data_IF_587153590914
#
_entry.id   IF_587153590914
#
_cell.length_a   1.000
_cell.length_b   1.000
_cell.length_c   1.000
_cell.angle_alpha   90.00
_cell.angle_beta   90.00
_cell.angle_gamma   90.00
#
_symmetry.space_group_name_H-M   'P 1'
#
loop_
_entity.id
_entity.type
_entity.pdbx_description
1 polymer ?
#
# COMPACT_ATOMS: atom_id res chain seq x y z
N UNK A 1 17.76 -0.32 34.36
CA UNK A 1 17.58 -0.55 33.87
C UNK A 1 17.64 0.32 32.54
N UNK A 2 18.66 0.24 31.47
CA UNK A 2 19.31 1.42 30.21
C UNK A 2 17.67 1.31 29.37
N UNK A 3 16.79 2.51 29.22
CA UNK A 3 15.94 2.89 28.05
C UNK A 3 16.86 2.25 26.93
N UNK A 4 16.27 1.30 26.08
CA UNK A 4 16.52 0.73 24.77
C UNK A 4 16.84 1.88 23.39
N UNK A 5 17.88 2.31 23.03
CA UNK A 5 18.41 3.59 22.47
C UNK A 5 17.25 3.63 20.94
N UNK A 6 16.68 4.91 21.32
CA UNK A 6 15.45 4.87 19.62
C UNK A 6 16.57 4.37 18.44
N UNK A 7 15.75 3.84 17.56
CA UNK A 7 15.78 4.02 16.27
C UNK A 7 16.08 5.51 15.43
N UNK A 8 17.20 5.95 15.12
CA UNK A 8 17.21 7.29 15.04
C UNK A 8 17.09 6.65 13.21
N UNK A 9 16.86 7.48 12.28
CA UNK A 9 16.91 7.86 10.79
C UNK A 9 17.47 9.27 10.41
N UNK A 10 19.04 9.13 10.55
CA UNK A 10 19.71 10.39 9.55
C UNK A 10 19.10 11.08 8.71
N UNK A 11 18.53 11.30 8.25
CA UNK A 11 18.38 12.08 6.85
C UNK A 11 17.92 13.89 7.09
N UNK A 12 18.70 14.58 5.99
CA UNK A 12 18.05 15.78 5.66
C UNK A 12 16.38 16.01 5.85
N UNK A 13 15.66 15.17 5.44
CA UNK A 13 14.46 15.45 4.75
C UNK A 13 13.55 14.66 6.12
N UNK A 14 14.26 13.91 7.16
CA UNK A 14 13.54 13.53 8.11
C UNK A 14 13.76 14.25 9.67
N UNK A 15 12.31 15.08 10.52
CA UNK A 15 11.85 15.21 11.31
C UNK A 15 11.56 14.56 12.60
N UNK A 16 11.94 14.83 13.66
CA UNK A 16 11.38 13.85 14.41
C UNK A 16 10.62 15.17 15.97
N UNK A 17 9.42 15.16 15.84
CA UNK A 17 8.50 15.71 17.28
C UNK A 17 8.84 14.60 18.50
N UNK A 18 8.18 15.41 19.38
CA UNK A 18 7.45 14.77 20.30
C UNK A 18 6.41 13.32 20.10
N UNK A 19 6.08 13.88 19.60
CA UNK A 19 4.65 13.00 19.11
C UNK A 19 4.77 12.38 17.80
N UNK A 20 5.41 12.49 16.31
CA UNK A 20 5.42 12.34 15.62
C UNK A 20 6.85 11.89 14.69
N UNK A 21 7.06 11.41 13.44
CA UNK A 21 8.13 11.36 12.73
C UNK A 21 7.69 11.98 11.04
N UNK A 22 8.06 12.97 11.12
CA UNK A 22 7.63 14.10 9.85
C UNK A 22 8.80 13.96 8.70
N UNK A 23 8.33 13.15 7.53
CA UNK A 23 9.32 12.88 6.28
C UNK A 23 8.96 14.00 5.15
N UNK A 24 9.83 14.66 4.47
CA UNK A 24 9.73 15.84 3.40
C UNK A 24 10.61 15.51 2.24
N UNK A 25 9.42 14.51 1.06
CA UNK A 25 9.73 14.30 -0.11
C UNK A 25 9.44 14.93 -1.02
N UNK A 26 10.00 15.45 -1.91
CA UNK A 26 9.43 16.27 -3.33
C UNK A 26 9.56 15.51 -4.29
N UNK A 27 8.81 14.82 -4.43
CA UNK A 27 8.20 13.57 -5.65
C UNK A 27 8.05 14.53 -6.90
N UNK A 28 9.08 14.80 -8.09
CA UNK A 28 8.58 15.31 -9.00
C UNK A 28 8.81 14.36 -10.06
N UNK A 29 7.58 13.69 -10.88
CA UNK A 29 7.75 12.83 -11.62
C UNK A 29 7.60 13.02 -13.07
N UNK A 30 7.63 14.47 -12.93
CA UNK A 30 7.90 15.16 -14.75
C UNK A 30 9.55 16.02 -15.00
N UNK A 31 10.03 14.83 -15.95
CA UNK A 31 11.12 16.05 -16.32
C UNK A 31 10.99 17.20 -17.06
N UNK A 32 11.15 18.04 -16.05
CA UNK A 32 10.87 19.74 -17.00
C UNK A 32 12.32 20.35 -17.17
N UNK A 33 12.41 20.51 -18.87
CA UNK A 33 13.47 20.73 -18.93
C UNK A 33 13.42 22.09 -19.72
N UNK A 34 14.39 23.32 -19.37
CA UNK A 34 14.59 24.62 -19.55
C UNK A 34 15.18 24.78 -20.82
N UNK A 35 14.26 25.63 -21.51
CA UNK A 35 14.60 25.73 -23.23
C UNK A 35 14.08 27.56 -23.14
N UNK A 36 15.55 28.13 -24.04
CA UNK A 36 14.87 29.21 -24.01
C UNK A 36 15.07 30.27 -22.53
N UNK A 37 15.02 29.60 -21.21
CA UNK A 37 14.51 30.62 -20.15
C UNK A 37 13.27 30.18 -19.52
N UNK A 38 13.15 29.42 -20.42
CA UNK A 38 11.54 28.88 -19.81
C UNK A 38 11.57 27.19 -19.51
N UNK A 39 10.96 27.29 -18.49
CA UNK A 39 10.62 25.61 -18.01
C UNK A 39 9.18 25.10 -18.82
N UNK A 40 9.28 23.90 -19.74
CA UNK A 40 8.71 23.47 -20.68
C UNK A 40 8.60 21.81 -19.57
N UNK A 41 7.32 21.51 -19.86
CA UNK A 41 6.55 20.13 -19.67
C UNK A 41 6.07 19.64 -21.00
N UNK A 42 7.19 18.48 -21.23
CA UNK A 42 6.93 18.02 -22.91
C UNK A 42 6.04 17.41 -23.16
N UNK A 43 5.25 17.07 -22.17
CA UNK A 43 3.60 16.04 -22.33
C UNK A 43 2.76 17.04 -22.16
N UNK A 44 3.30 18.41 -21.55
CA UNK A 44 1.88 19.10 -21.47
C UNK A 44 1.02 19.16 -22.78
N UNK A 45 1.49 19.82 -23.97
CA UNK A 45 0.75 19.63 -25.27
C UNK A 45 0.00 18.11 -25.48
N UNK A 46 0.29 17.19 -25.34
CA UNK A 46 -0.15 15.63 -25.59
C UNK A 46 -1.53 15.42 -24.30
N UNK A 47 -1.38 16.10 -23.56
CA UNK A 47 -2.16 15.65 -22.15
C UNK A 47 -3.07 16.70 -21.68
N UNK A 48 -2.92 17.89 -22.22
CA UNK A 48 -4.26 18.87 -22.21
C UNK A 48 -5.17 18.47 -22.44
N UNK A 49 -5.69 17.98 -23.91
CA UNK A 49 -6.44 17.52 -24.66
C UNK A 49 -7.16 16.09 -24.21
N UNK A 50 -6.28 15.32 -22.55
CA UNK A 50 -6.87 14.02 -22.52
C UNK A 50 -7.78 14.57 -21.24
N UNK A 51 -9.30 14.47 -21.50
CA UNK A 51 -9.82 15.26 -20.44
C UNK A 51 -10.62 13.25 -19.67
N UNK A 52 -10.48 13.26 -18.49
CA UNK A 52 -11.57 11.93 -17.63
C UNK A 52 -12.59 12.31 -18.23
N UNK A 53 -13.73 11.02 -19.00
CA UNK A 53 -15.06 11.05 -18.73
C UNK A 53 -15.74 11.20 -17.13
N UNK A 54 -16.82 11.96 -16.92
CA UNK A 54 -17.40 11.95 -15.43
C UNK A 54 -17.70 10.30 -14.98
N UNK A 55 -17.76 10.22 -14.20
CA UNK A 55 -17.40 9.09 -13.01
C UNK A 55 -18.69 8.81 -11.81
N UNK A 56 -19.05 7.40 -11.21
CA UNK A 56 -19.77 7.42 -10.37
C UNK A 56 -18.88 7.71 -9.09
N UNK A 57 -20.08 8.40 -8.23
CA UNK A 57 -19.35 9.16 -6.76
C UNK A 57 -20.55 8.34 -6.10
N UNK A 58 -20.02 7.77 -4.77
CA UNK A 58 -20.58 6.82 -3.44
C UNK A 58 -20.17 7.66 -2.41
N UNK A 59 -20.43 8.62 -1.52
CA UNK A 59 -19.78 9.47 -0.68
C UNK A 59 -19.43 7.94 0.68
N UNK A 60 -19.95 6.93 0.53
CA UNK A 60 -19.89 6.16 1.76
C UNK A 60 -18.60 5.31 1.83
N UNK A 61 -18.19 5.36 0.04
CA UNK A 61 -17.15 4.11 0.13
C UNK A 61 -15.43 4.80 -0.11
N UNK A 62 -15.40 6.04 -0.42
CA UNK A 62 -14.40 7.13 -0.24
C UNK A 62 -13.92 7.61 1.11
N UNK A 63 -13.22 7.99 1.57
CA UNK A 63 -12.55 9.29 2.24
C UNK A 63 -13.15 10.19 2.45
N UNK A 64 -13.96 11.03 3.33
CA UNK A 64 -14.90 11.96 3.20
C UNK A 64 -14.20 13.29 2.27
N UNK A 65 -13.03 13.79 2.81
CA UNK A 65 -11.80 14.72 2.65
C UNK A 65 -11.77 14.57 1.02
N UNK A 66 -12.06 13.70 -0.03
CA UNK A 66 -12.31 13.85 -1.17
C UNK A 66 -13.53 14.20 -1.63
N UNK A 67 -14.42 14.81 -1.47
CA UNK A 67 -16.16 15.25 -1.42
C UNK A 67 -15.99 16.99 -2.23
N UNK A 68 -14.40 17.42 -2.32
CA UNK A 68 -14.41 18.38 -2.31
C UNK A 68 -14.09 18.34 -3.85
N UNK A 69 -13.09 17.32 -4.37
CA UNK A 69 -12.58 16.87 -5.39
C UNK A 69 -13.52 16.13 -6.63
N UNK A 70 -15.05 15.93 -6.48
CA UNK A 70 -15.72 14.97 -7.18
C UNK A 70 -16.69 15.79 -7.80
N UNK A 71 -16.25 16.44 -8.86
CA UNK A 71 -17.21 17.82 -9.52
C UNK A 71 -17.64 17.27 -11.06
N UNK A 72 -16.95 15.91 -11.59
CA UNK A 72 -17.23 15.54 -12.33
C UNK A 72 -17.70 13.97 -12.22
N UNK A 73 -19.20 14.17 -12.39
CA UNK A 73 -19.85 12.48 -12.18
C UNK A 73 -21.11 12.49 -12.99
N UNK A 74 -20.97 11.02 -12.73
CA UNK A 74 -22.79 10.66 -13.78
C UNK A 74 -23.62 10.61 -12.95
N UNK A 75 -24.80 11.26 -13.00
CA UNK A 75 -26.16 11.56 -12.26
C UNK A 75 -27.02 10.11 -12.68
N UNK A 76 -28.02 10.32 -11.50
CA UNK A 76 -28.99 9.22 -11.90
C UNK A 76 -28.56 8.05 -10.81
N UNK A 77 -29.79 6.81 -11.13
CA UNK A 77 -29.79 5.53 -9.90
C UNK A 77 -28.59 4.85 -10.77
N UNK A 78 -28.07 4.31 -9.29
CA UNK A 78 -27.11 3.03 -10.00
C UNK A 78 -27.27 2.28 -11.05
N UNK A 79 -28.61 1.94 -11.67
CA UNK A 79 -28.92 1.23 -12.94
C UNK A 79 -28.54 2.47 -14.30
N UNK A 80 -28.88 3.64 -14.13
CA UNK A 80 -28.72 4.55 -14.95
C UNK A 80 -27.05 4.72 -14.86
N UNK A 81 -26.37 4.89 -13.77
CA UNK A 81 -25.12 4.74 -14.37
C UNK A 81 -24.18 3.83 -14.50
N UNK A 82 -25.07 2.38 -13.94
CA UNK A 82 -24.23 1.33 -14.54
C UNK A 82 -24.60 1.06 -16.19
N UNK A 83 -25.52 1.81 -17.03
CA UNK A 83 -25.43 1.60 -18.51
C UNK A 83 -25.11 2.76 -19.18
N UNK A 84 -24.91 4.08 -18.17
CA UNK A 84 -23.82 4.81 -18.61
C UNK A 84 -22.24 4.17 -18.93
N UNK A 85 -21.91 3.74 -18.21
CA UNK A 85 -20.69 2.97 -17.97
C UNK A 85 -20.27 2.07 -19.23
N UNK A 86 -21.08 1.10 -19.30
CA UNK A 86 -21.50 0.03 -20.71
C UNK A 86 -21.41 1.30 -21.80
N UNK A 87 -22.17 2.27 -21.42
CA UNK A 87 -22.06 2.60 -22.99
C UNK A 87 -20.47 3.97 -23.29
N UNK A 88 -20.42 4.12 -22.57
CA UNK A 88 -18.69 4.40 -22.46
C UNK A 88 -17.82 3.29 -23.07
N UNK A 89 -17.87 2.39 -22.70
CA UNK A 89 -17.06 1.39 -22.95
C UNK A 89 -17.31 1.04 -24.44
N UNK A 90 -18.26 0.70 -25.13
CA UNK A 90 -18.94 0.74 -26.04
C UNK A 90 -18.80 1.53 -27.11
N UNK A 91 -18.74 3.12 -26.97
CA UNK A 91 -18.49 4.39 -27.47
C UNK A 91 -16.93 4.68 -27.62
N UNK A 92 -16.22 4.14 -26.83
CA UNK A 92 -14.61 4.19 -26.34
C UNK A 92 -14.37 3.00 -27.81
N UNK A 93 -14.65 2.03 -27.33
CA UNK A 93 -14.23 0.65 -28.38
C UNK A 93 -14.45 1.15 -29.92
N UNK A 94 -16.04 1.82 -30.03
CA UNK A 94 -16.12 1.90 -31.71
C UNK A 94 -15.18 3.43 -32.02
N UNK A 95 -15.06 4.43 -31.30
CA UNK A 95 -14.57 5.23 -31.81
C UNK A 95 -13.01 5.10 -31.69
N UNK A 96 -12.51 4.83 -31.05
CA UNK A 96 -11.03 3.95 -31.13
C UNK A 96 -10.56 2.87 -32.19
N UNK A 97 -11.77 2.31 -32.87
CA UNK A 97 -11.37 0.96 -33.74
C UNK A 97 -10.83 0.03 -32.68
N UNK A 98 -11.66 -0.71 -31.99
CA UNK A 98 -10.58 -0.89 -30.92
C UNK A 98 -11.34 -2.76 -31.15
N UNK A 99 -10.63 -3.76 -30.99
CA UNK A 99 -10.97 -4.99 -31.38
C UNK A 99 -11.05 -5.25 -29.91
N UNK A 100 -10.15 -5.15 -28.77
CA UNK A 100 -10.13 -5.68 -27.20
C UNK A 100 -9.72 -4.32 -26.53
N UNK A 101 -10.46 -4.36 -25.48
CA UNK A 101 -10.59 -3.59 -24.13
C UNK A 101 -10.37 -3.86 -22.92
N UNK A 102 -9.80 -3.68 -22.37
CA UNK A 102 -9.16 -3.63 -20.82
C UNK A 102 -9.64 -2.69 -20.42
N UNK A 103 -10.59 -3.03 -19.06
CA UNK A 103 -10.69 -2.14 -18.15
C UNK A 103 -9.84 -2.71 -16.73
N UNK A 104 -9.60 -1.30 -15.85
CA UNK A 104 -8.49 -1.39 -14.76
C UNK A 104 -8.74 -0.12 -14.12
N UNK A 105 -9.09 -0.58 -12.44
CA UNK A 105 -9.53 0.55 -11.46
C UNK A 105 -7.93 0.77 -10.74
N UNK A 106 -7.86 1.72 -11.13
CA UNK A 106 -6.81 2.81 -10.18
C UNK A 106 -7.24 3.91 -9.55
N UNK A 107 -8.53 3.92 -9.10
CA UNK A 107 -8.95 5.02 -8.49
C UNK A 107 -8.71 4.95 -6.74
N UNK A 108 -9.51 5.93 -6.04
CA UNK A 108 -9.12 6.03 -4.64
C UNK A 108 -9.23 4.90 -4.26
N UNK A 109 -8.57 3.91 -3.01
CA UNK A 109 -9.18 2.91 -2.37
C UNK A 109 -10.51 3.01 -1.09
N UNK A 110 -11.40 2.10 -1.78
CA UNK A 110 -12.81 2.20 -1.11
C UNK A 110 -12.29 1.83 0.81
N UNK A 111 -13.46 1.82 1.25
CA UNK A 111 -13.67 1.33 2.56
C UNK A 111 -13.77 -0.63 1.85
N UNK A 112 -13.18 -1.25 3.14
CA UNK A 112 -13.31 -2.66 3.03
C UNK A 112 -15.08 -3.08 3.07
N UNK A 113 -15.57 -3.00 2.08
CA UNK A 113 -17.06 -3.88 1.60
C UNK A 113 -16.65 -5.70 1.48
N UNK A 114 -17.71 -6.28 1.24
CA UNK A 114 -16.85 -7.43 0.24
C UNK A 114 -16.49 -7.23 -0.95
N UNK A 115 -15.39 -7.39 -1.10
CA UNK A 115 -13.83 -6.79 -1.98
C UNK A 115 -14.81 -6.67 -3.69
N UNK A 116 -14.58 -6.53 -4.26
CA UNK A 116 -15.32 -5.83 -5.85
C UNK A 116 -15.55 -6.92 -6.56
N UNK A 117 -14.16 -8.31 -6.63
CA UNK A 117 -14.70 -9.01 -7.11
C UNK A 117 -15.59 -10.39 -5.86
N UNK A 118 -16.74 -10.22 -5.74
CA UNK A 118 -17.28 -10.66 -5.01
C UNK A 118 -18.10 -11.73 -5.52
N UNK A 119 -18.56 -12.71 -4.89
CA UNK A 119 -19.27 -14.47 -5.50
C UNK A 119 -20.00 -13.90 -7.03
N UNK A 120 -21.07 -13.32 -6.49
CA UNK A 120 -22.00 -12.73 -7.65
C UNK A 120 -21.44 -12.17 -8.89
N UNK A 121 -20.11 -11.28 -8.77
CA UNK A 121 -19.48 -10.76 -9.75
C UNK A 121 -18.78 -11.84 -10.44
N UNK A 122 -17.99 -12.82 -9.40
CA UNK A 122 -17.26 -13.43 -10.30
C UNK A 122 -18.09 -14.71 -11.32
N UNK A 123 -19.55 -14.97 -10.67
CA UNK A 123 -20.18 -15.91 -11.33
C UNK A 123 -20.33 -15.12 -12.60
N UNK A 124 -20.92 -14.15 -12.54
CA UNK A 124 -21.25 -13.20 -13.47
C UNK A 124 -20.20 -13.03 -14.81
N UNK A 125 -18.96 -13.14 -14.13
CA UNK A 125 -17.88 -13.09 -15.33
C UNK A 125 -17.54 -13.95 -15.80
N UNK A 126 -17.81 -15.16 -15.21
CA UNK A 126 -17.95 -16.81 -15.59
C UNK A 126 -18.82 -16.94 -16.90
N UNK A 127 -20.09 -16.78 -16.74
CA UNK A 127 -21.13 -16.48 -17.19
C UNK A 127 -21.26 -15.82 -18.90
N UNK A 128 -20.71 -14.64 -18.75
CA UNK A 128 -19.72 -13.83 -19.74
C UNK A 128 -18.41 -13.95 -20.58
N UNK A 129 -17.63 -14.98 -19.61
CA UNK A 129 -16.35 -15.56 -20.13
C UNK A 129 -15.12 -14.52 -20.55
N UNK A 130 -15.29 -13.41 -19.54
CA UNK A 130 -14.37 -12.51 -19.16
C UNK A 130 -13.59 -13.04 -18.41
N UNK A 131 -12.25 -12.31 -18.73
CA UNK A 131 -10.92 -11.66 -17.45
C UNK A 131 -11.31 -10.86 -16.19
N UNK A 132 -10.95 -11.49 -15.40
CA UNK A 132 -11.16 -10.73 -13.63
C UNK A 132 -10.07 -10.73 -12.53
N UNK A 133 -9.41 -10.03 -12.44
CA UNK A 133 -8.20 -10.36 -11.89
C UNK A 133 -7.70 -8.40 -10.76
N UNK A 134 -7.39 -9.30 -9.90
CA UNK A 134 -7.52 -7.86 -8.33
C UNK A 134 -6.74 -8.53 -7.51
N UNK A 135 -6.56 -8.07 -6.27
CA UNK A 135 -7.20 -7.01 -5.82
C UNK A 135 -6.55 -5.51 -5.56
N UNK A 136 -4.99 -5.63 -5.54
CA UNK A 136 -4.14 -4.28 -4.73
C UNK A 136 -2.66 -4.67 -5.73
N UNK A 137 -2.64 -3.64 -6.52
CA UNK A 137 -0.91 -3.67 -6.79
C UNK A 137 0.10 -3.70 -5.93
N UNK A 138 0.71 -4.54 -6.08
CA UNK A 138 1.66 -5.31 -5.46
C UNK A 138 3.23 -4.44 -5.84
N UNK A 139 3.58 -3.73 -5.41
CA UNK A 139 4.56 -2.46 -5.59
C UNK A 139 5.32 -2.42 -4.31
N UNK A 140 6.52 -1.70 -4.75
CA UNK A 140 7.19 -1.24 -3.71
C UNK A 140 7.85 -2.00 -2.75
N UNK A 141 7.14 -1.74 -0.74
CA UNK A 141 7.49 -2.48 -0.09
C UNK A 141 6.87 -4.10 -0.23
N UNK A 142 5.83 -4.32 -0.66
CA UNK A 142 5.35 -5.09 -0.13
C UNK A 142 5.80 -6.56 -1.43
N UNK A 143 6.32 -6.26 -2.55
CA UNK A 143 7.12 -6.76 -3.43
C UNK A 143 8.51 -7.22 -3.33
N UNK A 144 9.28 -6.29 -2.01
CA UNK A 144 10.16 -6.48 -1.50
C UNK A 144 9.84 -7.77 -0.43
N UNK A 145 8.96 -7.36 0.39
CA UNK A 145 8.54 -8.28 1.61
C UNK A 145 8.56 -9.52 1.36
N UNK A 146 7.51 -9.96 0.10
CA UNK A 146 7.31 -11.05 -0.29
C UNK A 146 8.57 -11.80 -0.76
N UNK A 147 9.38 -11.00 -1.24
CA UNK A 147 10.57 -11.52 -1.66
C UNK A 147 11.77 -12.11 -0.95
N UNK A 148 11.93 -11.59 -0.02
CA UNK A 148 12.62 -11.36 1.29
C UNK A 148 12.10 -12.58 2.48
N UNK A 149 10.97 -12.10 2.75
CA UNK A 149 10.45 -13.36 3.80
C UNK A 149 10.87 -15.01 2.90
N UNK A 150 10.12 -15.29 1.29
CA UNK A 150 10.02 -16.25 0.75
C UNK A 150 11.84 -16.77 1.31
N UNK A 151 12.97 -16.12 0.87
CA UNK A 151 14.41 -16.35 0.78
C UNK A 151 14.55 -16.40 2.16
N UNK A 152 14.24 -15.85 3.36
CA UNK A 152 14.30 -16.16 4.71
C UNK A 152 14.23 -17.74 4.99
N UNK A 153 12.61 -17.75 4.84
CA UNK A 153 11.87 -19.09 5.23
C UNK A 153 12.80 -20.28 4.33
N UNK A 154 13.27 -19.95 2.85
CA UNK A 154 13.79 -21.13 2.14
C UNK A 154 14.80 -21.52 2.56
N UNK A 155 15.81 -20.35 3.00
CA UNK A 155 17.23 -21.07 3.56
C UNK A 155 17.15 -21.13 5.33
N UNK A 156 16.09 -21.77 6.08
CA UNK A 156 15.75 -22.27 7.03
C UNK A 156 15.85 -21.41 8.21
N UNK A 157 15.67 -20.11 8.00
CA UNK A 157 15.51 -18.87 9.03
C UNK A 157 14.36 -18.29 8.97
N UNK A 158 14.08 -18.53 10.29
CA UNK A 158 12.72 -18.48 11.03
C UNK A 158 12.32 -16.94 10.97
N UNK A 159 11.34 -16.68 10.51
CA UNK A 159 11.44 -14.83 10.60
C UNK A 159 10.07 -14.55 11.59
N UNK A 160 10.81 -13.84 12.70
CA UNK A 160 9.46 -13.66 14.05
C UNK A 160 9.03 -12.93 14.25
N UNK A 161 9.16 -11.95 13.18
CA UNK A 161 8.68 -10.39 13.51
C UNK A 161 8.79 -9.50 12.19
N UNK A 162 7.87 -9.00 11.59
CA UNK A 162 8.06 -8.24 10.09
C UNK A 162 7.13 -6.83 10.91
N UNK A 163 8.01 -5.25 10.95
CA UNK A 163 7.33 -3.93 10.77
C UNK A 163 7.44 -3.60 9.93
N UNK A 164 5.90 -2.73 9.25
CA UNK A 164 6.04 -2.29 7.74
C UNK A 164 5.68 -0.92 7.95
N UNK A 165 6.23 0.41 7.68
CA UNK A 165 6.11 1.13 8.21
C UNK A 165 5.89 2.04 6.43
N UNK A 166 4.77 2.96 5.82
CA UNK A 166 4.59 4.24 5.20
C UNK A 166 3.73 5.18 5.37
N UNK A 167 4.88 5.81 4.83
CA UNK A 167 4.33 7.49 4.59
C UNK A 167 4.42 7.90 3.30
N UNK A 168 3.11 8.50 2.87
CA UNK A 168 2.71 9.25 1.98
C UNK A 168 1.62 10.52 2.34
N UNK A 169 2.56 11.51 0.89
CA UNK A 169 2.20 12.74 0.86
C UNK A 169 0.83 13.14 -0.23
N UNK A 170 1.00 12.22 -0.99
CA UNK A 170 0.03 12.44 -2.24
C UNK A 170 -1.75 12.03 -1.98
N UNK A 171 -2.18 12.26 -2.78
CA UNK A 171 -3.83 11.69 -2.77
C UNK A 171 -4.32 10.25 -2.49
N UNK A 172 -3.40 9.81 -2.77
CA UNK A 172 -3.54 8.15 -2.10
C UNK A 172 -3.24 8.09 -0.12
N UNK A 173 -2.24 8.33 -0.38
CA UNK A 173 -2.17 8.61 1.51
C UNK A 173 -3.25 10.14 2.09
N UNK A 174 -3.63 10.84 1.31
CA UNK A 174 -5.22 11.43 2.09
C UNK A 174 -6.49 10.95 2.15
N UNK A 175 -6.22 9.89 1.08
CA UNK A 175 -7.68 9.16 1.22
C UNK A 175 -7.33 7.87 2.18
N UNK A 176 -6.06 7.32 2.51
CA UNK A 176 -5.77 6.53 3.06
C UNK A 176 -5.22 6.76 4.76
N UNK A 177 -5.78 8.63 4.84
CA UNK A 177 -5.93 9.09 6.50
C UNK A 177 -7.09 8.58 7.40
N UNK A 178 -8.48 7.78 6.45
CA UNK A 178 -9.37 7.78 6.98
C UNK A 178 -9.41 5.99 7.22
N UNK A 179 -9.35 5.92 8.47
CA UNK A 179 -9.28 4.21 9.51
C UNK A 179 -9.91 3.31 7.92
N UNK A 180 -11.39 3.36 7.90
CA UNK A 180 -12.00 2.46 7.40
C UNK A 180 -11.35 2.01 5.72
N UNK A 181 -10.71 2.89 5.16
CA UNK A 181 -9.87 2.88 4.18
C UNK A 181 -8.52 2.27 4.05
N UNK A 182 -8.08 2.52 5.38
CA UNK A 182 -6.81 1.90 5.16
C UNK A 182 -6.66 0.56 5.58
N UNK A 183 -7.59 0.15 6.64
CA UNK A 183 -8.41 -1.45 6.73
C UNK A 183 -8.22 -1.67 5.49
N UNK A 184 -8.53 -1.65 4.04
CA UNK A 184 -8.67 -2.28 3.25
C UNK A 184 -7.24 -2.76 2.63
N UNK A 185 -5.81 -1.84 2.49
CA UNK A 185 -4.49 -2.07 2.10
C UNK A 185 -3.86 -2.60 3.41
N UNK A 186 -3.94 -2.49 4.58
CA UNK A 186 -3.57 -3.09 5.75
C UNK A 186 -3.89 -4.98 5.84
N UNK A 187 -4.98 -5.54 5.38
CA UNK A 187 -5.28 -6.62 4.87
C UNK A 187 -4.06 -7.11 3.99
N UNK A 188 -4.10 -6.25 2.77
CA UNK A 188 -3.57 -6.66 1.62
C UNK A 188 -1.99 -6.91 1.94
N UNK A 189 -1.29 -6.06 2.60
CA UNK A 189 -0.09 -5.84 2.82
C UNK A 189 0.04 -6.91 4.17
N UNK A 190 -0.63 -7.79 4.91
CA UNK A 190 -0.55 -8.45 5.61
C UNK A 190 -0.11 -9.98 5.15
N UNK A 191 -1.57 -10.24 4.61
CA UNK A 191 -1.72 -11.67 4.06
C UNK A 191 -0.91 -12.33 2.91
N UNK A 192 0.56 -11.30 2.85
CA UNK A 192 1.68 -11.64 1.92
C UNK A 192 2.69 -12.65 2.24
N UNK A 193 2.78 -13.18 3.61
CA UNK A 193 3.36 -13.90 4.00
C UNK A 193 2.80 -15.30 4.62
N UNK A 194 1.57 -15.58 4.20
CA UNK A 194 0.53 -16.66 5.05
C UNK A 194 0.93 -17.86 4.68
N UNK A 195 0.78 -18.39 3.14
CA UNK A 195 1.50 -19.05 2.71
C UNK A 195 3.19 -19.25 2.74
N UNK A 196 4.07 -18.78 2.44
CA UNK A 196 5.14 -18.54 3.19
C UNK A 196 5.68 -19.19 4.30
N UNK A 197 4.69 -18.96 5.27
CA UNK A 197 4.50 -19.32 7.00
C UNK A 197 4.32 -20.98 6.77
N UNK A 198 3.11 -20.86 5.87
CA UNK A 198 2.34 -22.15 6.16
C UNK A 198 3.53 -23.27 5.58
N UNK A 199 4.58 -23.33 4.49
CA UNK A 199 5.18 -24.25 3.35
C UNK A 199 5.57 -24.94 4.30
N UNK A 200 6.29 -24.16 5.66
CA UNK A 200 7.41 -24.52 6.42
C UNK A 200 7.05 -24.85 8.00
N UNK A 201 6.63 -26.08 7.88
CA UNK A 201 6.30 -27.08 9.45
C UNK A 201 7.11 -27.07 10.37
N UNK A 202 8.57 -27.23 9.53
CA UNK A 202 10.15 -27.46 10.91
C UNK A 202 10.34 -26.34 11.47
N UNK A 203 9.79 -24.92 10.73
CA UNK A 203 10.03 -23.83 11.07
C UNK A 203 8.72 -23.10 12.29
N UNK A 204 7.71 -23.14 11.70
CA UNK A 204 6.71 -22.52 12.09
C UNK A 204 5.23 -23.76 12.39
N UNK A 205 5.05 -23.58 14.17
CA UNK A 205 4.60 -24.81 14.71
C UNK A 205 2.72 -24.70 14.07
N UNK A 206 2.04 -25.26 14.22
CA UNK A 206 0.79 -25.33 13.81
C UNK A 206 0.15 -23.89 14.47
N UNK A 207 -0.98 -23.01 13.76
CA UNK A 207 -1.35 -21.49 13.94
C UNK A 207 -0.23 -20.88 14.24
N UNK A 208 1.10 -20.64 14.30
CA UNK A 208 2.60 -20.16 14.39
C UNK A 208 2.63 -19.18 13.63
N UNK A 209 2.59 -17.81 13.85
CA UNK A 209 2.89 -16.80 12.88
C UNK A 209 3.67 -15.84 13.48
N UNK A 210 4.55 -15.21 12.25
CA UNK A 210 5.40 -13.75 12.56
C UNK A 210 4.63 -12.87 13.47
N UNK A 211 5.40 -11.93 14.50
CA UNK A 211 4.68 -10.54 14.67
C UNK A 211 4.23 -9.76 13.75
N UNK A 212 3.38 -9.47 12.88
CA UNK A 212 3.28 -9.01 11.56
C UNK A 212 3.05 -7.40 11.85
N UNK A 213 3.21 -6.08 11.86
CA UNK A 213 2.91 -5.17 11.82
C UNK A 213 2.49 -4.25 10.70
N UNK A 214 1.55 -3.94 9.65
CA UNK A 214 1.06 -2.75 8.97
C UNK A 214 1.04 -1.38 9.20
N UNK A 215 2.03 -0.40 9.05
CA UNK A 215 1.19 0.99 9.75
C UNK A 215 1.71 1.77 8.50
N UNK A 216 0.22 2.71 7.85
CA UNK A 216 0.33 3.90 7.47
C UNK A 216 -0.33 5.11 7.98
N UNK A 217 0.15 6.07 7.48
CA UNK A 217 -0.23 7.55 7.56
C UNK A 217 -0.04 8.36 6.74
N UNK A 218 -1.00 8.95 6.66
CA UNK A 218 -1.11 10.46 6.12
C UNK A 218 -0.85 11.75 6.54
N UNK A 219 0.08 12.79 6.54
CA UNK A 219 0.71 13.54 6.85
C UNK A 219 0.34 14.36 7.58
N UNK A 220 -1.33 14.32 8.14
CA UNK A 220 -1.79 15.28 8.92
C UNK A 220 -2.55 14.42 10.30
N UNK A 221 -2.31 13.27 10.48
CA UNK A 221 -2.79 12.49 11.18
C UNK A 221 -2.68 11.41 11.54
N UNK A 222 -1.71 10.88 12.18
CA UNK A 222 -1.37 9.72 12.91
C UNK A 222 -1.71 9.26 14.22
N UNK A 223 -2.38 8.52 15.09
CA UNK A 223 -2.70 8.78 15.91
C UNK A 223 -2.26 6.77 16.38
N UNK A 224 -0.90 7.34 16.85
CA UNK A 224 -0.20 5.77 17.18
C UNK A 224 -0.82 4.81 18.02
N UNK A 225 -1.61 3.84 17.89
CA UNK A 225 -1.01 2.91 18.88
C UNK A 225 0.16 1.83 18.72
N UNK A 226 0.58 2.14 19.61
CA UNK A 226 2.01 1.38 20.13
C UNK A 226 1.61 0.33 19.97
N UNK A 227 2.48 -0.78 18.98
CA UNK A 227 2.23 -2.40 19.15
C UNK A 227 2.48 -2.97 20.36
N UNK A 228 1.76 -3.64 20.74
CA UNK A 228 1.88 -4.59 21.43
C UNK A 228 3.16 -5.19 22.13
N UNK A 229 3.53 -4.82 23.30
CA UNK A 229 5.43 -5.13 23.48
C UNK A 229 5.67 -6.65 22.69
N UNK A 230 6.82 -6.15 22.06
CA UNK A 230 8.07 -6.88 21.03
C UNK A 230 8.44 -7.50 22.46
N UNK A 231 8.66 -9.15 22.34
CA UNK A 231 8.97 -9.85 23.28
C UNK A 231 10.30 -9.92 22.70
N UNK A 232 11.17 -9.31 23.53
CA UNK A 232 12.44 -9.30 23.16
C UNK A 232 13.14 -11.20 23.38
N UNK A 233 13.66 -11.26 21.71
CA UNK A 233 14.42 -12.62 22.09
C UNK A 233 15.45 -12.95 22.85
N UNK A 234 15.53 -13.65 23.71
CA UNK A 234 17.03 -13.78 24.52
C UNK A 234 17.31 -15.02 23.10
N UNK A 235 18.34 -15.12 23.17
CA UNK A 235 19.00 -16.14 22.41
C UNK A 235 19.74 -17.06 23.76
N UNK A 236 18.90 -18.11 24.40
CA UNK A 236 19.28 -19.11 25.11
C UNK A 236 20.83 -19.66 24.58
N UNK A 237 21.85 -19.42 25.21
CA UNK A 237 22.77 -20.47 25.43
C UNK A 237 23.52 -21.19 24.31
N UNK A 238 24.58 -20.87 24.25
CA UNK A 238 25.74 -21.84 23.74
C UNK A 238 27.19 -21.94 24.80
N UNK A 239 27.25 -22.66 25.02
CA UNK A 239 28.52 -22.19 25.96
C UNK A 239 29.63 -22.29 25.64
N UNK A 240 30.69 -21.30 26.19
CA UNK A 240 32.09 -21.61 25.88
C UNK A 240 32.91 -20.05 26.62
N UNK A 241 33.49 -20.78 28.22
CA UNK A 241 34.79 -20.54 28.82
C UNK A 241 34.96 -19.05 29.24
N UNK A 242 35.43 -18.70 30.77
CA UNK A 242 35.48 -17.49 31.03
C UNK A 242 37.33 -17.69 30.35
N UNK A 243 37.77 -16.13 30.21
CA UNK A 243 39.15 -15.73 29.83
C UNK A 243 39.92 -15.03 30.74
N UNK A 244 40.96 -15.17 30.69
CA UNK A 244 42.23 -14.92 32.18
C UNK A 244 41.94 -13.36 32.54
N UNK A 245 42.01 -13.04 33.51
CA UNK A 245 42.38 -11.33 34.14
C UNK A 245 43.85 -10.81 33.62
N UNK A 246 43.42 -9.51 33.08
CA UNK A 246 44.89 -9.17 32.21
C UNK A 246 44.48 -7.54 32.40
N UNK A 247 44.73 -7.17 33.81
CA UNK A 247 46.17 -5.76 33.85
C UNK A 247 45.27 -4.82 33.70
N UNK A 248 44.86 -3.75 34.45
CA UNK A 248 45.12 -2.45 34.73
C UNK A 248 46.73 -1.87 34.28
N UNK A 249 46.71 -0.53 33.98
CA UNK A 249 48.40 -0.09 33.19
C UNK A 249 47.85 1.43 33.32
N UNK A 250 48.64 2.55 33.37
CA UNK A 250 48.55 3.29 35.09
C UNK A 250 47.63 4.47 34.64
#
# INVERSE_FOLDING_TARGET
MKAASAFVVESPDVFYTPETIEAHYDYRTTRVVREGGVLKEQLWPHMEALRPRPSVYIPEFIAANQSARADNLIPGTRAQQLEQIRKDIRDFRYHKELDEVIVLWTANTERFCENTLVPGALELAEQHRVFVGGDDFKSGQTKVKSVLVDFLIGSGLKTMSIVSYNHLGNNDGQNLSAPQQFRSKEVSKSSVVDDMVQSNPLLYGAGEEPDHCAVGGAESETRYQKPKRIPFIERSKGDRRPGPPGKERP
#
